data_IF_627228934832
#
_entry.id   IF_627228934832
#
_cell.length_a   1.000
_cell.length_b   1.000
_cell.length_c   1.000
_cell.angle_alpha   90.00
_cell.angle_beta   90.00
_cell.angle_gamma   90.00
#
_symmetry.space_group_name_H-M   'P 1'
#
loop_
_entity.id
_entity.type
_entity.pdbx_description
1 polymer ?
#
# COMPACT_ATOMS: atom_id res chain seq x y z
N UNK A 1 14.29 -27.43 -7.26
CA UNK A 1 14.46 -26.64 -8.31
C UNK A 1 15.28 -25.12 -8.50
N UNK A 2 16.30 -25.18 -8.47
CA UNK A 2 17.52 -24.00 -8.71
C UNK A 2 16.67 -22.56 -8.77
N UNK A 3 15.89 -22.27 -8.60
CA UNK A 3 14.81 -21.14 -8.73
C UNK A 3 15.60 -19.60 -8.70
N UNK A 4 16.45 -19.44 -7.33
CA UNK A 4 17.24 -18.56 -6.77
C UNK A 4 18.21 -18.50 -7.67
N UNK A 5 19.21 -19.03 -8.50
CA UNK A 5 20.54 -18.91 -8.14
C UNK A 5 20.61 -17.51 -9.46
N UNK A 6 21.22 -16.42 -8.92
CA UNK A 6 21.75 -15.19 -9.62
C UNK A 6 22.60 -15.22 -10.49
N UNK A 7 23.52 -16.73 -10.20
CA UNK A 7 24.67 -17.25 -11.57
C UNK A 7 24.59 -17.95 -12.82
N UNK A 8 23.20 -18.16 -12.95
CA UNK A 8 22.18 -18.87 -13.73
C UNK A 8 22.49 -18.35 -14.72
N UNK A 9 22.31 -19.01 -16.02
CA UNK A 9 22.22 -18.13 -17.84
C UNK A 9 20.61 -17.98 -17.43
N UNK A 10 20.15 -18.60 -16.91
CA UNK A 10 18.38 -17.74 -16.84
C UNK A 10 18.08 -17.59 -15.12
N UNK A 11 18.16 -16.45 -14.82
CA UNK A 11 18.11 -16.53 -13.20
C UNK A 11 16.04 -15.94 -13.57
N UNK A 12 15.85 -16.87 -12.59
CA UNK A 12 14.28 -17.00 -12.57
C UNK A 12 13.26 -15.77 -11.37
N UNK A 13 13.28 -14.97 -11.79
CA UNK A 13 12.80 -13.30 -10.80
C UNK A 13 11.14 -13.84 -10.37
N UNK A 14 11.31 -12.96 -8.84
CA UNK A 14 9.78 -13.79 -7.91
C UNK A 14 8.71 -13.24 -9.30
N UNK A 15 8.82 -12.14 -9.75
CA UNK A 15 7.95 -12.47 -10.83
C UNK A 15 7.01 -13.13 -12.11
N UNK A 16 8.92 -14.50 -12.34
CA UNK A 16 8.10 -15.30 -12.95
C UNK A 16 7.47 -16.25 -12.45
N UNK A 17 7.55 -16.86 -11.06
CA UNK A 17 6.32 -17.67 -10.48
C UNK A 17 5.15 -16.75 -9.79
N UNK A 18 5.00 -16.13 -9.88
CA UNK A 18 3.58 -15.36 -9.80
C UNK A 18 2.89 -15.02 -11.02
N UNK A 19 3.82 -14.81 -12.25
CA UNK A 19 3.66 -15.11 -13.25
C UNK A 19 2.83 -16.64 -13.64
N UNK A 20 3.32 -17.58 -13.01
CA UNK A 20 2.96 -18.98 -13.98
C UNK A 20 1.87 -19.40 -12.55
N UNK A 21 2.10 -18.69 -11.69
CA UNK A 21 0.84 -18.85 -10.90
C UNK A 21 -0.66 -18.32 -11.46
N UNK A 22 -0.64 -16.71 -11.68
CA UNK A 22 -1.59 -16.63 -12.27
C UNK A 22 -1.99 -17.19 -13.79
N UNK A 23 -0.98 -17.99 -14.36
CA UNK A 23 -1.73 -18.32 -15.81
C UNK A 23 -1.81 -19.91 -15.13
N UNK A 24 -1.92 -20.28 -14.10
CA UNK A 24 -2.17 -21.46 -13.18
C UNK A 24 -4.06 -21.58 -13.42
N UNK A 25 -4.07 -20.60 -12.62
CA UNK A 25 -5.41 -20.08 -12.41
C UNK A 25 -6.20 -19.54 -13.13
N UNK A 26 -5.50 -19.01 -14.48
CA UNK A 26 -6.17 -18.49 -15.40
C UNK A 26 -6.72 -19.59 -16.39
N UNK A 27 -6.13 -20.41 -16.74
CA UNK A 27 -6.01 -21.58 -17.22
C UNK A 27 -7.07 -23.11 -16.46
N UNK A 28 -7.48 -22.57 -15.22
CA UNK A 28 -7.89 -23.68 -14.44
C UNK A 28 -7.29 -25.12 -14.31
N UNK A 29 -5.70 -24.66 -14.51
CA UNK A 29 -5.18 -25.91 -13.24
C UNK A 29 -5.44 -25.76 -12.60
N UNK A 30 -5.68 -24.94 -12.02
CA UNK A 30 -5.47 -24.66 -10.17
C UNK A 30 -6.90 -23.89 -10.03
N UNK A 31 -7.50 -23.83 -9.13
CA UNK A 31 -8.54 -23.33 -8.81
C UNK A 31 -8.81 -23.29 -7.27
N UNK A 32 -8.74 -21.77 -6.52
CA UNK A 32 -8.65 -21.55 -5.37
C UNK A 32 -9.92 -20.80 -4.94
N UNK A 33 -10.84 -21.60 -4.21
CA UNK A 33 -12.20 -20.70 -3.57
C UNK A 33 -11.73 -20.77 -2.01
N UNK A 34 -11.78 -19.25 -1.72
CA UNK A 34 -12.02 -18.54 -0.30
C UNK A 34 -13.04 -18.49 -0.25
N UNK A 35 -13.76 -18.48 1.38
CA UNK A 35 -15.06 -17.83 1.74
C UNK A 35 -15.02 -16.20 1.85
N UNK A 36 -13.60 -15.81 2.24
CA UNK A 36 -12.92 -14.33 2.06
C UNK A 36 -11.47 -14.15 1.45
N UNK A 37 -11.02 -12.48 0.86
CA UNK A 37 -10.11 -12.67 0.39
C UNK A 37 -9.56 -11.25 0.73
N UNK A 38 -8.57 -11.33 1.31
CA UNK A 38 -8.16 -9.92 1.79
C UNK A 38 -6.76 -8.97 1.45
N UNK A 39 -6.95 -7.84 0.24
CA UNK A 39 -5.62 -7.32 0.21
C UNK A 39 -5.10 -6.15 1.03
N UNK A 40 -4.34 -6.32 1.53
CA UNK A 40 -3.60 -5.21 1.90
C UNK A 40 -2.09 -4.03 1.37
N UNK A 41 -2.46 -2.66 1.17
CA UNK A 41 -1.44 -1.78 0.30
C UNK A 41 -1.61 -1.95 -0.76
N UNK A 42 -2.98 -2.11 -1.46
CA UNK A 42 -3.09 -2.71 -2.69
C UNK A 42 -3.02 -1.16 -4.09
N UNK A 43 -2.64 0.05 -2.71
CA UNK A 43 -2.03 1.18 -4.07
C UNK A 43 -0.38 0.89 -4.16
N UNK A 44 -0.14 -0.06 -4.11
CA UNK A 44 1.51 -0.16 -4.35
C UNK A 44 1.50 -1.91 -5.26
N UNK A 45 0.01 -2.53 -5.33
CA UNK A 45 -0.09 -3.57 -5.75
C UNK A 45 0.91 -3.69 -7.33
N UNK A 46 1.37 -4.91 -7.66
CA UNK A 46 1.91 -5.10 -9.01
C UNK A 46 0.40 -5.52 -10.00
N UNK A 47 0.17 -5.81 -11.04
CA UNK A 47 -0.57 -5.74 -12.29
C UNK A 47 -0.70 -7.27 -12.51
N UNK A 48 -0.18 -8.14 -12.01
CA UNK A 48 -0.09 -9.68 -11.64
C UNK A 48 -0.55 -10.38 -10.79
N UNK A 49 -0.40 -9.71 -9.42
CA UNK A 49 -0.87 -9.65 -8.14
C UNK A 49 -2.32 -9.19 -8.09
N UNK A 50 -2.63 -8.36 -8.62
CA UNK A 50 -4.03 -7.59 -9.20
C UNK A 50 -5.22 -9.01 -9.76
N UNK A 51 -4.05 -9.51 -10.97
CA UNK A 51 -5.06 -10.36 -12.15
C UNK A 51 -4.87 -11.65 -10.76
N UNK A 52 -4.54 -11.77 -9.83
CA UNK A 52 -4.21 -13.29 -9.01
C UNK A 52 -5.70 -12.87 -8.03
N UNK A 53 -5.47 -11.90 -7.36
CA UNK A 53 -6.81 -11.59 -6.70
C UNK A 53 -8.04 -11.45 -7.62
N UNK A 54 -8.06 -11.22 -8.74
CA UNK A 54 -9.51 -11.12 -9.66
C UNK A 54 -10.01 -12.58 -9.10
N UNK A 55 -8.62 -14.03 -9.90
CA UNK A 55 -8.89 -14.70 -10.62
C UNK A 55 -8.96 -15.79 -9.63
N UNK A 56 -9.13 -15.67 -8.25
CA UNK A 56 -9.27 -16.37 -7.30
C UNK A 56 -10.70 -16.57 -6.72
N UNK A 57 -11.48 -17.47 -6.57
CA UNK A 57 -12.71 -17.57 -6.42
C UNK A 57 -13.35 -16.87 -4.53
N UNK A 58 -14.17 -15.81 -4.40
CA UNK A 58 -14.50 -15.65 -3.55
C UNK A 58 -15.53 -14.53 -3.41
N UNK A 59 -16.80 -14.70 -2.40
CA UNK A 59 -17.77 -14.51 -2.34
C UNK A 59 -17.70 -12.40 -1.93
N UNK A 60 -15.91 -12.75 -0.67
CA UNK A 60 -16.12 -11.60 -0.42
C UNK A 60 -14.74 -11.39 -0.82
N UNK A 61 -14.61 -9.95 -1.55
CA UNK A 61 -13.10 -9.51 -1.31
C UNK A 61 -12.77 -8.10 -1.02
N UNK A 62 -12.10 -8.15 0.05
CA UNK A 62 -11.87 -6.64 0.32
C UNK A 62 -10.01 -6.08 -0.06
N UNK A 63 -9.56 -5.03 -0.31
CA UNK A 63 -8.69 -3.86 -0.77
C UNK A 63 -9.18 -2.67 0.13
N UNK A 64 -7.59 -2.61 0.70
CA UNK A 64 -7.10 -1.50 1.17
C UNK A 64 -5.99 -1.15 1.69
N UNK A 65 -5.91 0.41 1.18
CA UNK A 65 -4.84 0.91 0.82
C UNK A 65 -5.05 2.39 1.00
N UNK A 66 -4.12 3.47 0.97
CA UNK A 66 -4.09 4.89 0.98
C UNK A 66 -3.29 5.20 -0.42
N UNK A 67 -3.82 5.69 -1.29
CA UNK A 67 -3.77 6.34 -2.35
C UNK A 67 -2.38 7.29 -2.13
N UNK A 68 -2.51 8.42 -1.43
CA UNK A 68 -1.80 9.14 -0.50
C UNK A 68 -0.59 8.53 -0.43
N UNK A 69 0.09 7.43 -0.40
CA UNK A 69 1.14 6.47 -0.04
C UNK A 69 1.88 5.85 -0.89
N UNK A 70 1.21 5.86 -2.46
CA UNK A 70 1.75 5.02 -3.70
C UNK A 70 2.96 5.82 -3.83
N UNK A 71 4.08 4.77 -4.08
CA UNK A 71 5.47 5.62 -3.92
C UNK A 71 6.15 4.96 -5.13
N UNK A 72 5.73 3.59 -5.53
CA UNK A 72 6.11 2.49 -6.71
C UNK A 72 5.55 2.94 -7.63
N UNK A 73 5.29 3.96 -8.25
CA UNK A 73 4.97 4.14 -9.50
C UNK A 73 5.88 3.61 -10.25
N UNK A 74 7.78 3.47 -10.14
CA UNK A 74 8.21 3.31 -10.61
C UNK A 74 8.85 2.30 -11.19
N UNK A 75 7.84 1.49 -10.57
CA UNK A 75 7.89 -0.20 -10.63
C UNK A 75 6.90 -0.75 -11.64
N UNK A 76 6.05 0.05 -12.18
CA UNK A 76 5.14 -0.12 -12.61
C UNK A 76 3.67 -0.43 -12.12
N UNK A 77 3.75 -0.49 -10.77
CA UNK A 77 2.43 0.17 -10.19
C UNK A 77 1.87 1.26 -10.64
N UNK A 78 0.56 0.99 -11.46
CA UNK A 78 -0.24 2.00 -11.66
C UNK A 78 -1.02 2.33 -10.56
N UNK A 79 -1.65 3.74 -10.68
CA UNK A 79 -2.64 3.81 -9.57
C UNK A 79 -3.70 2.91 -8.98
N UNK A 80 -3.44 1.98 -8.41
CA UNK A 80 -4.62 0.79 -8.11
C UNK A 80 -5.71 0.60 -7.82
N UNK A 81 -5.71 1.70 -7.04
CA UNK A 81 -6.87 1.72 -6.29
C UNK A 81 -8.17 1.71 -6.84
N UNK A 82 -8.30 2.96 -8.14
CA UNK A 82 -9.25 3.20 -8.76
C UNK A 82 -9.53 1.75 -10.09
N UNK A 83 -8.47 0.35 -10.14
CA UNK A 83 -8.77 -0.80 -11.06
C UNK A 83 -9.85 -1.71 -10.05
N UNK A 84 -9.47 -1.95 -8.44
CA UNK A 84 -10.38 -3.02 -8.10
C UNK A 84 -11.82 -2.67 -8.32
N UNK A 85 -12.71 -3.67 -8.47
CA UNK A 85 -13.88 -3.67 -8.52
C UNK A 85 -14.42 -3.43 -7.28
N UNK A 86 -15.41 -2.15 -7.49
CA UNK A 86 -15.68 -1.82 -6.07
C UNK A 86 -17.55 -1.86 -6.01
N UNK A 87 -18.10 -2.77 -5.11
CA UNK A 87 -19.25 -2.45 -4.68
C UNK A 87 -19.84 -1.75 -3.86
N UNK A 88 -18.81 -1.59 -2.35
CA UNK A 88 -18.66 -0.76 -1.35
C UNK A 88 -17.54 -0.03 -1.67
N UNK A 89 -17.30 1.27 -0.85
CA UNK A 89 -16.11 2.02 -0.74
C UNK A 89 -16.56 2.77 0.42
N UNK A 90 -15.01 2.83 1.39
CA UNK A 90 -15.40 3.45 3.20
C UNK A 90 -13.88 3.94 3.17
N UNK A 91 -14.07 5.19 3.62
CA UNK A 91 -12.81 5.89 3.83
C UNK A 91 -12.51 5.93 5.60
N UNK A 92 -11.49 5.64 6.39
CA UNK A 92 -11.18 5.73 7.23
C UNK A 92 -10.69 7.17 7.43
N UNK A 93 -11.29 7.76 8.09
CA UNK A 93 -10.77 9.36 8.14
C UNK A 93 -9.85 9.50 9.75
N UNK A 94 -10.15 8.85 10.47
CA UNK A 94 -9.85 9.21 11.80
C UNK A 94 -8.54 8.73 12.34
N UNK A 95 -7.35 9.25 12.45
CA UNK A 95 -6.01 8.43 12.53
C UNK A 95 -5.27 8.39 13.84
N UNK A 96 -5.23 7.20 14.35
CA UNK A 96 -5.19 6.87 15.93
C UNK A 96 -3.69 6.50 16.24
N UNK A 97 -3.07 7.34 15.06
CA UNK A 97 -1.45 7.41 15.44
C UNK A 97 -0.99 8.96 16.13
N UNK A 98 -1.91 9.89 16.09
CA UNK A 98 -1.73 11.35 16.27
C UNK A 98 -2.84 11.91 16.66
N UNK A 99 -3.06 13.76 17.06
CA UNK A 99 -3.94 14.17 16.79
C UNK A 99 -3.82 15.33 15.73
N UNK A 100 -4.48 16.37 15.88
CA UNK A 100 -5.18 16.86 15.16
C UNK A 100 -3.98 18.09 14.21
N UNK A 101 -2.95 18.53 15.19
CA UNK A 101 -1.73 19.49 14.79
C UNK A 101 -1.49 18.97 13.54
N UNK A 102 -0.94 17.07 13.54
CA UNK A 102 -0.45 16.49 12.96
C UNK A 102 -1.27 16.28 11.44
N UNK A 103 -2.78 15.84 11.33
CA UNK A 103 -3.71 15.46 10.71
C UNK A 103 -3.43 17.04 10.08
N UNK A 104 -3.79 18.23 10.26
CA UNK A 104 -3.98 19.56 9.77
C UNK A 104 -3.02 19.46 8.74
N UNK A 105 -1.43 19.43 9.02
CA UNK A 105 -0.21 19.76 8.79
C UNK A 105 -0.37 18.81 8.00
N UNK A 106 -0.46 17.36 7.72
CA UNK A 106 -0.51 16.09 6.53
C UNK A 106 -2.09 16.60 5.50
N UNK A 107 -2.77 17.35 5.90
CA UNK A 107 -4.13 17.38 4.73
C UNK A 107 -3.89 18.56 4.65
N UNK A 108 -2.94 19.56 4.45
CA UNK A 108 -2.10 21.01 4.22
C UNK A 108 -1.33 20.59 2.92
N UNK A 109 -0.57 19.21 3.20
CA UNK A 109 0.60 19.31 2.48
C UNK A 109 -0.20 18.50 1.00
N UNK A 110 -0.81 17.35 1.50
CA UNK A 110 -1.35 16.83 0.25
C UNK A 110 -2.55 17.81 -0.58
N UNK A 111 -3.17 18.61 -0.14
CA UNK A 111 -4.14 19.38 -0.89
C UNK A 111 -2.83 20.46 -1.54
N UNK A 112 -1.31 20.45 -0.79
CA UNK A 112 -0.75 21.26 -2.23
C UNK A 112 -0.16 20.79 -2.78
N UNK A 113 -0.34 19.62 -3.08
CA UNK A 113 0.72 18.09 -4.63
C UNK A 113 -0.45 17.87 -4.66
N UNK A 114 -1.61 17.48 -4.51
CA UNK A 114 -3.04 16.76 -4.98
C UNK A 114 -4.00 17.42 -5.41
N UNK A 115 -4.96 17.38 -6.67
CA UNK A 115 -6.31 18.19 -6.76
C UNK A 115 -7.09 17.56 -6.11
N UNK A 116 -6.81 16.79 -5.47
CA UNK A 116 -8.02 16.39 -4.05
C UNK A 116 -7.80 16.66 -2.29
N UNK A 117 -8.78 16.53 -1.89
CA UNK A 117 -9.26 16.95 -0.88
C UNK A 117 -9.07 15.80 -0.17
N UNK A 118 -8.13 15.90 0.82
CA UNK A 118 -7.79 14.68 2.37
C UNK A 118 -8.91 15.26 3.13
N UNK A 119 -9.71 14.15 3.89
CA UNK A 119 -9.90 14.19 5.11
C UNK A 119 -9.64 13.48 6.29
N UNK A 120 -8.31 13.70 6.54
CA UNK A 120 -7.68 13.06 7.83
C UNK A 120 -8.12 13.87 8.85
N UNK A 121 -8.60 13.13 10.09
CA UNK A 121 -8.48 13.39 11.15
C UNK A 121 -7.74 13.19 12.52
N UNK A 122 -7.58 13.89 12.93
CA UNK A 122 -6.60 13.48 14.45
C UNK A 122 -7.42 12.30 15.78
N UNK A 123 -6.97 12.00 16.40
CA UNK A 123 -7.25 11.86 17.43
C UNK A 123 -7.56 12.44 18.44
N UNK A 124 -9.09 13.06 18.89
CA UNK A 124 -8.65 13.86 20.18
C UNK A 124 -8.27 13.45 21.44
N UNK A 125 -8.33 12.11 21.65
CA UNK A 125 -7.48 11.42 22.96
C UNK A 125 -5.84 11.64 23.02
N UNK A 126 -5.36 11.89 21.28
CA UNK A 126 -3.90 12.27 21.46
C UNK A 126 -2.94 13.59 21.37
N UNK A 127 -2.44 14.07 22.53
CA UNK A 127 -1.93 15.06 22.14
C UNK A 127 -0.68 15.10 20.76
N UNK A 128 -0.38 16.16 20.05
CA UNK A 128 0.85 16.33 18.92
C UNK A 128 1.20 17.35 18.83
N UNK A 129 2.57 17.32 18.75
CA UNK A 129 3.15 19.07 18.45
C UNK A 129 4.55 18.50 17.20
N UNK A 130 4.15 20.18 16.67
CA UNK A 130 5.16 20.04 15.76
C UNK A 130 6.29 21.30 15.97
N UNK A 131 7.28 21.15 16.17
CA UNK A 131 8.74 21.90 15.96
C UNK A 131 8.93 22.31 15.06
N UNK A 132 8.93 23.62 14.57
CA UNK A 132 9.60 24.02 13.34
C UNK A 132 10.69 24.87 13.59
N UNK A 133 11.48 24.85 14.51
CA UNK A 133 12.77 25.26 14.62
C UNK A 133 13.49 23.96 14.57
N UNK A 134 14.27 24.31 13.28
CA UNK A 134 16.07 23.04 13.84
C UNK A 134 16.31 22.96 15.16
N UNK A 135 16.45 21.41 15.03
CA UNK A 135 17.13 21.17 16.35
C UNK A 135 18.74 21.46 15.98
N UNK A 136 18.49 22.52 17.43
CA UNK A 136 20.15 22.36 17.95
C UNK A 136 20.67 21.23 18.86
N UNK A 137 20.81 20.29 17.54
CA UNK A 137 21.35 19.65 18.17
C UNK A 137 22.98 20.05 19.22
N UNK A 138 22.87 20.13 20.00
CA UNK A 138 24.23 20.68 21.43
C UNK A 138 24.90 19.18 21.09
N UNK A 139 25.49 18.80 20.27
CA UNK A 139 26.79 17.97 19.70
C UNK A 139 28.00 17.35 21.17
N UNK A 140 27.48 18.73 22.23
CA UNK A 140 28.51 18.64 22.81
C UNK A 140 28.18 18.57 24.60
N UNK A 141 27.98 18.22 24.91
CA UNK A 141 26.87 17.82 26.48
C UNK A 141 26.45 16.47 27.22
N UNK A 142 27.33 15.51 26.47
CA UNK A 142 27.04 14.13 27.83
C UNK A 142 28.24 12.82 26.98
N UNK A 143 29.18 13.02 27.11
CA UNK A 143 30.64 11.99 27.23
C UNK A 143 31.42 12.73 27.51
N UNK A 144 31.91 12.79 29.25
CA UNK A 144 32.81 12.86 30.26
C UNK A 144 32.10 12.52 30.93
#
# INVERSE_FOLDING_TARGET
IELNNYQSSMPVFHDAYLKIFALKLKCKELIISLDYLMMDECQDTAPVVKQIYDLIVSPIKIAVGDRFQAIYLWRGAIDSMNQFSQEHVASLTTCYRFGDEIASLANKTILATHDERPCFKGNPDKHSVIHLTPFDVDIDSQFI
#
